data_IF_023652063328
#
_entry.id   IF_023652063328
#
_cell.length_a   1.000
_cell.length_b   1.000
_cell.length_c   1.000
_cell.angle_alpha   90.00
_cell.angle_beta   90.00
_cell.angle_gamma   90.00
#
_symmetry.space_group_name_H-M   'P 1'
#
loop_
_entity.id
_entity.type
_entity.pdbx_description
1 polymer ?
#
# COMPACT_ATOMS: atom_id res chain seq x y z
N UNK A 1 2.46 -11.03 0.11
CA UNK A 1 3.39 -11.71 -0.96
C UNK A 1 4.94 -11.70 -0.97
N UNK A 2 5.98 -11.86 -0.42
CA UNK A 2 7.02 -11.66 -1.17
C UNK A 2 8.18 -12.56 -2.27
N UNK A 3 8.89 -12.18 -2.48
CA UNK A 3 10.31 -12.87 -2.82
C UNK A 3 10.91 -13.23 -1.74
N UNK A 4 11.00 -14.34 -0.91
CA UNK A 4 11.67 -14.54 -0.04
C UNK A 4 13.13 -15.13 -0.47
N UNK A 5 13.94 -15.51 0.78
CA UNK A 5 14.82 -16.77 -0.32
C UNK A 5 15.99 -15.83 -1.32
N UNK A 6 15.38 -14.32 -1.23
CA UNK A 6 16.41 -13.94 -2.32
C UNK A 6 17.20 -12.56 -1.47
N UNK A 7 18.35 -11.69 -1.51
CA UNK A 7 19.67 -11.11 -1.11
C UNK A 7 18.06 -10.20 -0.48
N UNK A 8 18.39 -9.57 0.76
CA UNK A 8 17.67 -9.06 1.45
C UNK A 8 16.44 -8.50 1.47
N UNK A 9 15.44 -9.36 0.79
CA UNK A 9 13.97 -9.83 1.11
C UNK A 9 13.17 -9.84 2.24
N UNK A 10 14.54 -10.95 2.93
CA UNK A 10 13.54 -11.47 4.21
C UNK A 10 13.97 -10.80 5.20
N UNK A 11 14.73 -9.84 5.32
CA UNK A 11 14.85 -8.26 6.22
C UNK A 11 13.64 -7.70 5.67
N UNK A 12 13.46 -7.03 4.49
CA UNK A 12 12.49 -6.23 4.07
C UNK A 12 11.29 -6.26 4.02
N UNK A 13 10.93 -7.95 4.11
CA UNK A 13 9.75 -8.48 4.78
C UNK A 13 9.30 -8.44 5.82
N UNK A 14 10.47 -8.74 7.16
CA UNK A 14 10.65 -8.52 8.90
C UNK A 14 9.81 -6.72 9.00
N UNK A 15 10.40 -6.06 8.30
CA UNK A 15 10.90 -4.64 8.54
C UNK A 15 9.25 -4.36 7.95
N UNK A 16 8.23 -4.47 6.99
CA UNK A 16 7.01 -4.20 6.27
C UNK A 16 6.06 -4.77 7.39
N UNK A 17 6.24 -5.85 8.05
CA UNK A 17 5.12 -6.30 8.85
C UNK A 17 5.18 -5.74 9.92
N UNK A 18 6.63 -5.55 10.63
CA UNK A 18 6.88 -5.03 12.06
C UNK A 18 6.08 -3.24 11.73
N UNK A 19 6.38 -2.46 10.70
CA UNK A 19 5.80 -1.35 10.54
C UNK A 19 4.16 -1.66 10.57
N UNK A 20 3.27 -2.25 9.71
CA UNK A 20 1.97 -2.94 9.67
C UNK A 20 1.80 -2.85 11.14
N UNK A 21 2.03 -3.55 11.74
CA UNK A 21 1.94 -3.69 13.70
C UNK A 21 2.27 -3.00 14.42
N UNK A 22 3.32 -2.16 14.18
CA UNK A 22 3.04 -0.65 15.24
C UNK A 22 2.12 0.03 14.43
N UNK A 23 1.90 0.42 13.27
CA UNK A 23 0.77 0.89 13.01
C UNK A 23 -1.20 0.79 13.16
N UNK A 24 -1.02 -0.86 12.98
CA UNK A 24 -2.03 -1.22 13.29
C UNK A 24 -2.29 -0.92 14.77
N UNK A 25 -1.74 -1.58 15.73
CA UNK A 25 -1.64 -1.30 17.21
C UNK A 25 -2.14 0.47 17.31
N UNK A 26 -0.99 1.41 16.80
CA UNK A 26 -1.15 2.19 16.95
C UNK A 26 -2.72 3.40 17.03
N UNK A 27 -3.35 3.01 16.33
CA UNK A 27 -4.45 2.71 15.48
C UNK A 27 -5.47 1.88 16.23
N UNK A 28 -5.12 0.76 17.57
CA UNK A 28 -6.38 0.35 17.67
C UNK A 28 -7.16 -0.63 17.25
N UNK A 29 -6.26 -0.84 15.82
CA UNK A 29 -6.91 -2.31 14.97
C UNK A 29 -6.33 -3.13 15.08
N UNK A 30 -7.14 -4.74 15.05
CA UNK A 30 -6.96 -5.83 15.22
C UNK A 30 -6.39 -6.22 13.78
N UNK A 31 -5.49 -7.17 13.61
CA UNK A 31 -5.01 -8.22 12.56
C UNK A 31 -5.90 -9.34 12.76
N UNK A 32 -6.69 -9.87 12.48
CA UNK A 32 -7.37 -11.37 13.10
C UNK A 32 -7.09 -12.42 12.26
N UNK A 33 -6.64 -12.05 11.10
CA UNK A 33 -6.70 -13.13 9.56
C UNK A 33 -5.60 -12.78 9.29
N UNK A 34 -5.10 -13.35 8.36
CA UNK A 34 -3.81 -13.25 7.33
C UNK A 34 -3.27 -14.28 6.64
N UNK A 35 -2.54 -14.21 5.09
CA UNK A 35 -2.28 -15.31 4.59
C UNK A 35 -0.65 -14.79 3.73
N UNK A 36 0.17 -15.45 3.55
CA UNK A 36 1.48 -15.63 3.17
C UNK A 36 1.85 -16.66 1.57
N UNK A 37 2.20 -15.37 0.78
CA UNK A 37 2.77 -16.56 -0.23
C UNK A 37 4.51 -15.84 -1.00
N UNK A 38 5.45 -16.85 -0.41
CA UNK A 38 6.77 -16.07 0.31
C UNK A 38 7.57 -16.83 -1.42
N UNK A 39 6.77 -17.04 -2.26
CA UNK A 39 7.65 -17.65 -3.72
C UNK A 39 7.22 -16.72 -5.22
N UNK A 40 7.14 -15.49 -4.84
CA UNK A 40 6.79 -14.62 -5.31
C UNK A 40 8.10 -13.94 -5.99
N UNK A 41 8.38 -15.28 -6.85
CA UNK A 41 9.76 -15.34 -8.53
C UNK A 41 9.85 -15.93 -9.38
N UNK A 42 10.18 -16.01 -10.64
CA UNK A 42 9.70 -16.84 -11.86
C UNK A 42 11.45 -16.46 -12.39
N UNK A 43 11.73 -18.00 -12.78
CA UNK A 43 12.65 -18.54 -13.84
C UNK A 43 12.37 -19.03 -14.91
N UNK A 44 12.57 -18.02 -15.99
CA UNK A 44 12.93 -19.20 -17.27
C UNK A 44 13.97 -19.62 -17.84
N UNK A 45 13.71 -19.90 -18.76
CA UNK A 45 15.07 -21.26 -19.53
C UNK A 45 15.69 -20.63 -19.77
N UNK A 46 15.96 -19.73 -20.21
CA UNK A 46 17.04 -18.70 -20.68
C UNK A 46 18.17 -18.39 -19.55
N UNK A 47 17.73 -18.93 -18.20
CA UNK A 47 18.15 -18.28 -16.79
C UNK A 47 17.64 -17.15 -16.29
N UNK A 48 16.92 -16.56 -17.12
CA UNK A 48 16.32 -14.92 -16.32
C UNK A 48 15.41 -14.97 -15.29
N UNK A 49 15.59 -14.28 -14.49
CA UNK A 49 15.04 -14.29 -13.12
C UNK A 49 14.33 -13.10 -13.09
N UNK A 50 13.00 -13.23 -13.05
CA UNK A 50 11.82 -11.75 -12.39
C UNK A 50 11.10 -12.34 -11.84
N UNK A 51 11.49 -11.22 -10.16
CA UNK A 51 10.90 -11.20 -8.90
C UNK A 51 9.64 -9.93 -8.88
N UNK A 52 8.63 -10.62 -8.19
CA UNK A 52 7.89 -9.31 -8.00
C UNK A 52 8.32 -8.53 -6.26
N UNK A 53 7.74 -6.76 -6.51
CA UNK A 53 8.14 -6.13 -5.30
C UNK A 53 7.46 -6.98 -4.03
N UNK A 54 8.25 -6.47 -3.16
CA UNK A 54 7.32 -7.07 -1.74
C UNK A 54 6.51 -6.34 -2.04
N UNK A 55 4.67 -7.06 -1.90
CA UNK A 55 3.37 -6.52 -1.48
C UNK A 55 3.16 -6.77 -0.38
N UNK A 56 2.25 -6.19 0.20
CA UNK A 56 1.66 -5.92 1.81
C UNK A 56 -0.19 -5.88 1.24
N UNK A 57 -0.71 -6.82 1.02
CA UNK A 57 -2.52 -6.11 0.66
C UNK A 57 -2.91 -6.32 1.79
N UNK A 58 -4.04 -5.51 2.24
CA UNK A 58 -4.77 -5.08 3.63
C UNK A 58 -6.27 -4.65 3.20
N UNK A 59 -7.05 -5.74 3.90
CA UNK A 59 -8.46 -5.86 3.62
C UNK A 59 -9.56 -5.33 5.24
N UNK A 60 -9.81 -4.20 5.04
CA UNK A 60 -10.46 -3.11 6.09
C UNK A 60 -12.05 -4.16 5.82
N UNK A 61 -12.39 -4.71 7.56
CA UNK A 61 -13.58 -5.12 7.78
C UNK A 61 -14.20 -4.29 9.04
N UNK A 62 -15.96 -3.58 8.63
CA UNK A 62 -16.18 -2.63 9.85
C UNK A 62 -17.58 -3.02 9.98
N UNK A 63 -18.45 -2.88 10.91
CA UNK A 63 -19.54 -2.73 10.99
C UNK A 63 -19.64 -1.39 10.91
N UNK A 64 -21.20 -1.76 9.91
CA UNK A 64 -21.57 -0.24 9.18
C UNK A 64 -23.42 0.32 10.25
N UNK A 65 -23.56 1.51 10.65
CA UNK A 65 -24.31 1.51 11.71
C UNK A 65 -25.47 2.15 11.35
N UNK A 66 -25.37 2.72 9.81
CA UNK A 66 -26.34 2.83 8.69
C UNK A 66 -25.80 2.93 7.03
N UNK A 67 -26.10 1.96 6.49
CA UNK A 67 -25.42 1.90 4.85
C UNK A 67 -26.33 3.01 3.96
N UNK A 68 -27.38 3.88 4.35
CA UNK A 68 -27.72 4.71 3.61
C UNK A 68 -27.19 6.36 3.77
N UNK A 69 -26.10 5.93 5.02
CA UNK A 69 -25.46 7.53 5.12
C UNK A 69 -24.01 6.97 4.51
N UNK A 70 -23.59 5.92 3.37
CA UNK A 70 -22.44 6.64 2.18
C UNK A 70 -22.21 7.36 1.71
N UNK A 71 -20.84 7.86 1.71
CA UNK A 71 -21.05 8.67 0.43
C UNK A 71 -20.42 7.77 -0.60
N UNK A 72 -20.59 8.78 -1.55
CA UNK A 72 -19.67 8.36 -2.44
C UNK A 72 -19.00 9.92 -3.50
N UNK A 73 -17.82 9.37 -4.51
CA UNK A 73 -16.89 10.29 -4.85
C UNK A 73 -17.71 11.05 -5.74
N UNK A 74 -19.27 11.17 -6.11
CA UNK A 74 -19.99 12.09 -6.78
C UNK A 74 -20.11 13.69 -6.52
N UNK A 75 -19.36 14.40 -7.41
CA UNK A 75 -19.78 15.54 -6.88
C UNK A 75 -21.06 16.01 -7.22
N UNK A 76 -21.79 16.49 -5.86
CA UNK A 76 -23.06 17.25 -6.26
C UNK A 76 -23.32 18.65 -6.81
N UNK A 77 -24.35 19.08 -8.08
CA UNK A 77 -23.72 20.58 -7.99
C UNK A 77 -24.44 21.71 -7.80
N UNK A 78 -24.12 21.31 -6.55
CA UNK A 78 -24.53 22.14 -5.36
C UNK A 78 -23.42 23.19 -4.73
N UNK A 79 -24.20 24.67 -5.55
CA UNK A 79 -23.15 25.84 -5.42
C UNK A 79 -22.59 26.56 -4.44
N UNK A 80 -23.21 26.26 -3.01
CA UNK A 80 -22.76 26.25 -1.76
C UNK A 80 -21.67 25.70 -0.82
N UNK A 81 -21.10 24.78 -1.52
CA UNK A 81 -20.11 23.54 -1.17
C UNK A 81 -19.02 24.17 -1.39
N UNK A 82 -17.77 23.09 -0.83
CA UNK A 82 -16.43 23.58 -0.41
C UNK A 82 -16.05 22.19 -0.92
N UNK A 83 -14.54 22.20 -1.93
CA UNK A 83 -13.88 21.26 -1.73
C UNK A 83 -12.66 21.50 -0.62
N UNK A 84 -12.66 20.65 0.18
CA UNK A 84 -11.55 20.76 1.08
C UNK A 84 -10.45 19.52 1.09
N UNK A 85 -9.39 20.17 0.89
CA UNK A 85 -8.03 19.13 0.83
C UNK A 85 -7.36 18.76 2.31
N UNK A 86 -7.46 17.37 2.43
CA UNK A 86 -6.76 17.13 3.87
C UNK A 86 -5.64 16.47 3.41
N UNK A 87 -4.42 16.87 3.67
CA UNK A 87 -3.36 16.15 4.02
C UNK A 87 -3.22 15.32 4.93
N UNK A 88 -3.32 14.37 4.89
CA UNK A 88 -2.71 13.09 5.85
C UNK A 88 -1.62 12.82 6.16
N UNK A 89 -0.31 13.14 4.99
CA UNK A 89 0.84 12.32 5.38
C UNK A 89 1.78 13.73 6.00
N UNK A 90 1.38 14.80 5.68
CA UNK A 90 2.12 15.69 6.15
C UNK A 90 3.66 15.96 5.72
N UNK A 91 4.27 15.08 4.59
CA UNK A 91 5.53 15.20 4.00
C UNK A 91 5.72 15.32 2.49
N UNK A 92 6.57 15.32 2.47
CA UNK A 92 7.11 16.81 1.16
C UNK A 92 6.02 15.62 -0.47
N UNK A 93 5.77 16.47 -1.48
CA UNK A 93 5.27 15.75 -2.77
C UNK A 93 6.42 14.61 -3.31
N UNK A 94 6.68 14.10 -2.78
CA UNK A 94 7.33 12.91 -3.29
C UNK A 94 6.46 11.45 -4.07
N UNK A 95 7.36 11.18 -4.80
CA UNK A 95 7.33 11.19 -6.35
C UNK A 95 7.36 9.35 -6.76
N UNK A 96 8.37 8.85 -6.13
CA UNK A 96 9.28 7.90 -5.89
C UNK A 96 7.86 6.87 -5.65
N UNK A 97 7.52 5.75 -6.68
CA UNK A 97 6.94 4.53 -6.69
C UNK A 97 5.53 5.04 -6.90
N UNK A 98 5.29 6.13 -7.66
CA UNK A 98 4.11 6.88 -8.47
C UNK A 98 4.29 6.14 -9.50
N UNK A 99 2.45 6.57 -10.09
CA UNK A 99 2.56 5.93 -11.50
C UNK A 99 2.58 6.93 -12.49
N UNK A 100 2.88 8.31 -12.55
CA UNK A 100 3.97 9.59 -13.22
C UNK A 100 5.33 8.64 -13.26
N UNK A 101 6.21 8.38 -12.12
CA UNK A 101 7.34 7.48 -12.52
C UNK A 101 7.21 6.41 -13.18
N UNK A 102 6.45 5.53 -12.85
CA UNK A 102 6.13 4.60 -13.95
C UNK A 102 6.27 4.79 -15.37
N UNK A 103 4.96 5.90 -15.60
CA UNK A 103 5.00 6.35 -16.98
C UNK A 103 6.10 6.74 -17.95
N UNK A 104 7.30 6.80 -16.83
CA UNK A 104 8.22 7.31 -17.62
C UNK A 104 9.67 6.44 -17.45
N UNK A 105 9.01 5.29 -17.03
CA UNK A 105 9.76 4.49 -16.90
C UNK A 105 10.89 4.70 -16.06
N UNK A 106 10.78 5.18 -14.72
CA UNK A 106 11.46 5.62 -13.36
C UNK A 106 10.93 5.30 -12.31
N UNK A 107 11.21 4.29 -11.57
CA UNK A 107 10.22 4.01 -10.23
C UNK A 107 10.55 5.23 -9.06
N UNK A 108 11.78 6.02 -9.27
CA UNK A 108 12.23 6.98 -7.93
C UNK A 108 12.30 5.99 -6.56
N UNK A 109 13.27 6.93 -6.25
CA UNK A 109 13.69 6.32 -4.34
C UNK A 109 12.91 7.39 -2.79
N UNK A 110 12.02 8.25 -3.70
CA UNK A 110 11.99 9.02 -2.82
C UNK A 110 10.26 8.93 -2.75
N UNK A 111 9.89 7.70 -1.70
CA UNK A 111 8.62 7.39 -1.71
C UNK A 111 7.59 8.48 -0.42
N UNK A 112 6.26 8.16 -0.80
CA UNK A 112 5.11 8.40 0.12
C UNK A 112 5.62 8.13 1.70
N UNK A 113 5.46 8.74 2.94
CA UNK A 113 5.50 7.85 3.57
C UNK A 113 4.09 8.38 4.85
N UNK A 114 4.32 8.35 5.89
CA UNK A 114 3.13 8.50 7.59
C UNK A 114 4.00 8.27 8.55
#
# INVERSE_FOLDING_TARGET
MWPCRNPGEDARLYQAVEAASAFAIGLGINIPTGKDSLSMTQRYPDGEKVMAPGTVIITAVAEVADVKKTISPVLKPEFTSSLIYIDFSNTPFSTGGSSFGQMLGQSGTDVPGV
#
